data_IF_209001980401
#
_entry.id   IF_209001980401
#
_cell.length_a   1.000
_cell.length_b   1.000
_cell.length_c   1.000
_cell.angle_alpha   90.00
_cell.angle_beta   90.00
_cell.angle_gamma   90.00
#
_symmetry.space_group_name_H-M   'P 1'
#
loop_
_entity.id
_entity.type
_entity.pdbx_description
1 polymer ?
#
# COMPACT_ATOMS: atom_id res chain seq x y z
N UNK A 1 12.68 1.07 -7.90
CA UNK A 1 13.55 1.88 -6.64
C UNK A 1 13.88 0.79 -5.79
N UNK A 2 13.61 -0.33 -5.77
CA UNK A 2 14.04 -1.17 -4.62
C UNK A 2 14.79 -2.19 -4.62
N UNK A 3 15.76 -2.21 -5.44
CA UNK A 3 17.06 -3.11 -6.21
C UNK A 3 17.41 -3.99 -5.16
N UNK A 4 18.30 -3.08 -3.91
CA UNK A 4 19.07 -3.62 -3.24
C UNK A 4 18.83 -4.04 -1.96
N UNK A 5 17.35 -3.69 -2.22
CA UNK A 5 16.64 -4.88 -0.56
C UNK A 5 16.38 -6.30 -1.17
N UNK A 6 15.81 -6.04 -2.64
CA UNK A 6 15.66 -7.52 -2.96
C UNK A 6 17.39 -8.41 -2.90
N UNK A 7 18.38 -7.71 -2.92
CA UNK A 7 19.80 -8.64 -2.99
C UNK A 7 19.92 -8.43 -1.56
N UNK A 8 19.83 -7.60 -0.86
CA UNK A 8 20.33 -7.25 0.52
C UNK A 8 19.56 -8.22 1.38
N UNK A 9 18.48 -8.48 1.30
CA UNK A 9 16.92 -8.76 2.34
C UNK A 9 16.66 -7.76 3.34
N UNK A 10 15.71 -8.13 4.07
CA UNK A 10 14.91 -7.08 4.57
C UNK A 10 15.13 -7.72 6.19
N UNK A 11 15.47 -7.11 7.08
CA UNK A 11 15.46 -7.63 8.61
C UNK A 11 14.03 -7.87 9.18
N UNK A 12 14.08 -9.12 9.82
CA UNK A 12 12.88 -10.01 10.23
C UNK A 12 13.21 -9.40 11.89
N UNK A 13 12.34 -9.12 12.35
CA UNK A 13 12.27 -8.99 14.24
C UNK A 13 11.24 -10.29 14.89
N UNK A 14 11.04 -10.67 16.05
CA UNK A 14 10.49 -11.70 17.00
C UNK A 14 9.27 -10.16 17.19
N UNK A 15 8.38 -11.04 17.68
CA UNK A 15 7.38 -9.56 19.21
C UNK A 15 7.73 -9.23 20.01
N UNK A 16 9.48 -9.48 20.24
CA UNK A 16 10.02 -8.78 21.80
C UNK A 16 11.21 -7.69 21.05
N UNK A 17 10.85 -7.30 19.58
CA UNK A 17 11.82 -6.12 18.83
C UNK A 17 13.22 -6.91 18.72
N UNK A 18 13.75 -8.30 19.01
CA UNK A 18 15.05 -9.05 18.94
C UNK A 18 15.12 -9.10 16.91
N UNK A 19 16.03 -8.50 16.27
CA UNK A 19 15.96 -8.96 15.34
C UNK A 19 16.91 -10.31 15.03
N UNK A 20 15.85 -11.02 14.17
CA UNK A 20 16.73 -12.48 13.85
C UNK A 20 17.50 -13.04 12.60
N UNK A 21 16.89 -11.88 11.88
CA UNK A 21 18.11 -12.38 10.84
C UNK A 21 17.82 -11.08 9.36
N UNK A 22 18.13 -11.48 8.36
CA UNK A 22 18.15 -10.30 7.01
C UNK A 22 17.47 -11.58 6.17
N UNK A 23 16.48 -11.82 5.98
CA UNK A 23 15.44 -12.36 4.79
C UNK A 23 15.14 -12.12 3.64
N UNK A 24 15.62 -12.56 2.27
CA UNK A 24 15.19 -12.20 1.12
C UNK A 24 13.97 -12.63 0.62
N UNK A 25 13.48 -13.75 1.27
CA UNK A 25 12.11 -14.18 0.74
C UNK A 25 11.39 -12.90 1.14
N UNK A 26 11.80 -12.30 2.66
CA UNK A 26 10.28 -11.37 2.70
C UNK A 26 10.50 -9.88 2.27
N UNK A 27 11.85 -9.81 1.71
CA UNK A 27 12.21 -8.84 0.88
C UNK A 27 11.11 -8.85 -0.37
N UNK A 28 11.24 -10.02 -1.48
CA UNK A 28 10.61 -10.56 -1.92
C UNK A 28 9.03 -9.72 -2.25
N UNK A 29 8.15 -10.71 -0.91
CA UNK A 29 7.08 -10.18 -0.64
C UNK A 29 6.85 -8.86 -0.44
N UNK A 30 7.60 -8.08 0.64
CA UNK A 30 7.73 -7.01 0.32
C UNK A 30 7.14 -5.82 -0.46
N UNK A 31 8.50 -6.15 -1.53
CA UNK A 31 8.12 -5.50 -2.80
C UNK A 31 6.84 -5.45 -3.42
N UNK A 32 6.54 -7.12 -3.88
CA UNK A 32 5.29 -7.85 -4.41
C UNK A 32 4.18 -6.79 -3.86
N UNK A 33 4.01 -6.71 -2.96
CA UNK A 33 2.90 -5.93 -1.82
C UNK A 33 3.21 -4.49 -2.13
N UNK A 34 3.72 -3.74 -1.97
CA UNK A 34 4.07 -2.46 -2.52
C UNK A 34 3.96 -1.91 -4.11
N UNK A 35 4.26 -3.25 -4.88
CA UNK A 35 3.93 -2.59 -6.37
C UNK A 35 2.50 -2.89 -6.43
N UNK A 36 1.74 -3.69 -6.11
CA UNK A 36 0.57 -3.76 -6.45
C UNK A 36 -0.53 -2.89 -5.48
N UNK A 37 0.23 -2.16 -4.08
CA UNK A 37 -0.70 -1.04 -3.82
C UNK A 37 -0.24 -0.03 -5.12
N UNK A 38 0.91 0.29 -4.81
CA UNK A 38 1.01 1.79 -6.34
C UNK A 38 0.46 1.13 -7.86
N UNK A 39 0.25 0.27 -8.44
CA UNK A 39 -0.86 -0.34 -9.44
C UNK A 39 -2.30 -0.02 -9.30
N UNK A 40 -3.10 0.07 -7.91
CA UNK A 40 -4.18 0.05 -7.50
C UNK A 40 -4.40 1.21 -7.23
N UNK A 41 -3.74 1.61 -6.22
CA UNK A 41 -3.85 3.08 -5.12
C UNK A 41 -4.43 4.40 -6.62
N UNK A 42 -3.72 4.54 -7.11
CA UNK A 42 -3.94 5.79 -8.53
C UNK A 42 -5.75 5.15 -9.44
N UNK A 43 -5.97 4.16 -9.21
CA UNK A 43 -7.06 3.75 -10.34
C UNK A 43 -8.00 4.12 -9.39
N UNK A 44 -8.62 4.19 -8.52
CA UNK A 44 -9.74 4.81 -8.29
C UNK A 44 -9.86 6.22 -8.15
N UNK A 45 -8.99 7.00 -7.90
CA UNK A 45 -8.43 8.01 -7.67
C UNK A 45 -8.95 8.75 -9.49
N UNK A 46 -8.24 7.80 -10.29
CA UNK A 46 -8.56 8.44 -11.73
C UNK A 46 -10.02 7.91 -12.26
N UNK A 47 -10.67 7.09 -12.00
CA UNK A 47 -11.66 6.58 -12.20
C UNK A 47 -12.96 7.59 -11.76
N UNK A 48 -12.66 8.14 -10.31
CA UNK A 48 -13.78 8.62 -9.27
C UNK A 48 -13.97 9.91 -10.13
N UNK A 49 -13.32 10.31 -10.77
CA UNK A 49 -13.55 12.01 -11.70
C UNK A 49 -14.50 12.00 -12.91
N UNK A 50 -14.08 10.58 -13.81
CA UNK A 50 -14.92 10.76 -15.03
C UNK A 50 -16.34 9.43 -14.92
N UNK A 51 -16.54 8.91 -13.41
CA UNK A 51 -17.55 8.00 -13.05
C UNK A 51 -18.24 9.10 -12.32
N UNK A 52 -18.31 10.38 -11.56
CA UNK A 52 -19.31 10.98 -11.10
C UNK A 52 -19.11 12.13 -11.93
N UNK A 53 -18.64 12.46 -12.34
CA UNK A 53 -18.72 14.00 -13.44
C UNK A 53 -19.94 14.03 -14.60
N UNK A 54 -20.30 12.80 -14.97
CA UNK A 54 -21.67 12.52 -15.95
C UNK A 54 -22.79 12.49 -15.51
N UNK A 55 -22.72 12.03 -13.85
CA UNK A 55 -23.60 12.34 -12.83
C UNK A 55 -24.27 13.49 -12.31
N UNK A 56 -23.06 14.14 -12.00
CA UNK A 56 -23.07 15.85 -11.92
C UNK A 56 -23.71 16.79 -13.02
N UNK A 57 -23.09 15.92 -14.06
CA UNK A 57 -23.43 17.28 -15.60
C UNK A 57 -24.88 17.49 -15.51
N UNK A 58 -25.70 16.20 -15.09
CA UNK A 58 -27.16 15.98 -14.85
C UNK A 58 -27.70 17.26 -14.14
N UNK A 59 -27.05 17.89 -13.21
CA UNK A 59 -27.79 19.09 -12.60
C UNK A 59 -27.15 20.02 -13.08
N UNK A 60 -27.96 21.43 -13.77
CA UNK A 60 -28.03 22.06 -14.69
C UNK A 60 -27.30 23.21 -14.24
N UNK A 61 -27.24 23.26 -12.51
CA UNK A 61 -26.35 23.91 -12.01
C UNK A 61 -24.94 24.14 -12.30
N UNK A 62 -24.09 22.70 -12.30
CA UNK A 62 -22.48 22.94 -12.37
C UNK A 62 -22.23 23.15 -13.68
N UNK A 63 -23.08 22.89 -15.01
CA UNK A 63 -22.74 23.21 -16.35
C UNK A 63 -22.51 24.57 -16.73
N UNK A 64 -23.03 25.88 -16.07
CA UNK A 64 -23.00 26.76 -16.40
C UNK A 64 -21.93 27.76 -16.62
N UNK A 65 -20.87 27.15 -15.64
CA UNK A 65 -19.59 28.31 -15.16
C UNK A 65 -18.39 27.26 -15.35
N UNK A 66 -16.82 27.72 -16.24
CA UNK A 66 -15.82 26.77 -15.72
C UNK A 66 -15.17 26.85 -14.54
N UNK A 67 -15.45 27.85 -13.87
CA UNK A 67 -15.19 27.58 -11.89
C UNK A 67 -15.49 26.59 -11.27
N UNK A 68 -16.96 26.67 -11.45
CA UNK A 68 -17.52 25.95 -10.53
C UNK A 68 -17.39 24.68 -11.09
N UNK A 69 -17.15 23.78 -12.08
CA UNK A 69 -16.48 22.88 -12.51
C UNK A 69 -15.65 22.20 -11.67
N UNK A 70 -14.19 23.32 -11.82
CA UNK A 70 -13.20 23.09 -11.20
C UNK A 70 -12.92 23.19 -9.72
N UNK A 71 -13.70 23.57 -9.03
CA UNK A 71 -14.36 23.82 -7.32
C UNK A 71 -14.98 22.45 -7.38
N UNK A 72 -15.85 21.80 -8.13
CA UNK A 72 -16.65 20.40 -7.61
C UNK A 72 -15.63 19.19 -8.16
N UNK A 73 -15.10 19.66 -8.97
CA UNK A 73 -13.83 18.60 -9.47
C UNK A 73 -13.10 18.36 -8.83
N UNK A 74 -11.94 19.53 -7.58
CA UNK A 74 -11.38 19.33 -6.80
C UNK A 74 -12.01 18.87 -5.66
N UNK A 75 -13.10 19.36 -5.10
CA UNK A 75 -13.75 18.67 -3.74
C UNK A 75 -14.08 17.01 -4.01
N UNK A 76 -14.72 16.64 -4.91
CA UNK A 76 -14.89 15.12 -5.28
C UNK A 76 -13.35 14.70 -5.72
N UNK A 77 -12.58 14.63 -5.95
CA UNK A 77 -10.91 14.12 -5.92
C UNK A 77 -10.38 14.20 -4.55
N UNK A 78 -10.31 15.39 -3.45
CA UNK A 78 -10.27 16.02 -2.53
C UNK A 78 -11.06 14.35 -1.68
N UNK A 79 -12.00 14.56 -1.63
CA UNK A 79 -12.88 13.24 -0.95
C UNK A 79 -12.69 11.84 -1.51
N UNK A 80 -12.62 11.37 -2.42
CA UNK A 80 -11.75 10.44 -3.00
C UNK A 80 -10.72 9.70 -2.46
N UNK A 81 -9.61 11.06 -2.72
CA UNK A 81 -8.06 11.17 -1.52
C UNK A 81 -8.76 10.80 -0.35
N UNK A 82 -9.13 11.65 0.06
CA UNK A 82 -9.74 11.52 2.32
C UNK A 82 -9.79 9.71 2.11
N UNK A 83 -10.94 9.37 1.52
CA UNK A 83 -11.48 7.92 1.75
C UNK A 83 -10.30 6.94 1.11
N UNK A 84 -9.94 7.38 -0.13
CA UNK A 84 -8.64 5.81 -0.36
C UNK A 84 -7.65 5.45 -0.17
N UNK A 85 -7.33 7.06 1.00
CA UNK A 85 -6.14 6.69 2.04
C UNK A 85 -6.14 5.70 2.89
N UNK A 86 -7.17 5.99 3.54
CA UNK A 86 -7.19 4.73 4.88
C UNK A 86 -7.99 3.54 4.73
N UNK A 87 -7.91 2.79 3.12
CA UNK A 87 -8.88 2.47 2.63
C UNK A 87 -7.35 1.45 2.34
N UNK A 88 -6.03 2.19 1.78
CA UNK A 88 -5.22 1.93 1.42
C UNK A 88 -4.48 1.44 2.57
N UNK A 89 -4.20 2.27 3.87
CA UNK A 89 -3.46 1.45 4.25
C UNK A 89 -4.06 0.43 5.40
N UNK A 90 -5.36 0.36 5.43
CA UNK A 90 -6.16 -0.89 5.97
C UNK A 90 -5.79 -2.18 5.29
N UNK A 91 -5.66 -1.97 4.00
CA UNK A 91 -5.63 -3.05 2.48
C UNK A 91 -4.09 -3.66 2.89
N UNK A 92 -3.06 -2.75 3.08
CA UNK A 92 -1.68 -2.50 2.90
C UNK A 92 -1.03 -1.88 4.31
N UNK A 93 -1.14 -2.73 5.55
CA UNK A 93 -0.19 -2.44 6.83
C UNK A 93 0.99 -2.54 6.90
N UNK A 94 1.38 -1.14 6.83
CA UNK A 94 2.86 -0.96 7.10
C UNK A 94 4.54 -2.20 7.16
N UNK A 95 3.59 -3.30 8.80
CA UNK A 95 3.80 -3.78 9.19
C UNK A 95 3.12 -5.19 8.21
N UNK A 96 4.23 -6.15 8.24
CA UNK A 96 3.58 -7.58 8.14
C UNK A 96 4.48 -8.78 8.86
N UNK A 97 3.86 -9.91 9.00
CA UNK A 97 3.80 -10.96 9.20
C UNK A 97 4.59 -12.36 8.25
N UNK A 98 5.14 -12.79 8.35
CA UNK A 98 5.80 -14.03 8.14
C UNK A 98 6.09 -15.02 8.64
N UNK A 99 5.21 -16.20 8.01
CA UNK A 99 5.81 -17.30 8.81
C UNK A 99 7.07 -17.90 8.76
N UNK A 100 7.54 -18.10 9.72
CA UNK A 100 9.17 -19.08 9.83
C UNK A 100 8.87 -19.96 8.68
N UNK A 101 8.36 -21.21 8.64
CA UNK A 101 8.41 -22.04 7.58
C UNK A 101 8.83 -21.80 6.44
N UNK A 102 8.08 -20.34 5.65
CA UNK A 102 8.68 -20.10 4.21
C UNK A 102 9.75 -19.51 4.28
N UNK A 103 10.39 -19.16 5.45
CA UNK A 103 11.82 -17.88 5.45
C UNK A 103 13.36 -19.08 5.10
N UNK A 104 14.13 -18.81 5.40
CA UNK A 104 15.58 -19.29 4.79
C UNK A 104 15.69 -20.32 6.36
N UNK A 105 16.34 -21.50 5.70
CA UNK A 105 16.36 -22.28 6.43
C UNK A 105 17.47 -21.85 8.08
N UNK A 106 18.31 -20.62 7.53
CA UNK A 106 19.70 -19.87 8.34
C UNK A 106 18.78 -19.64 9.21
N UNK A 107 17.42 -18.89 9.28
CA UNK A 107 16.46 -18.31 9.70
C UNK A 107 15.24 -18.88 10.32
N UNK A 108 15.42 -19.98 10.26
CA UNK A 108 14.61 -21.31 11.03
C UNK A 108 15.44 -21.48 12.29
N UNK A 109 16.98 -21.89 11.69
CA UNK A 109 17.79 -22.26 12.96
C UNK A 109 17.79 -21.62 14.05
N UNK A 110 17.60 -20.18 13.80
CA UNK A 110 18.39 -19.23 14.63
C UNK A 110 17.05 -18.97 15.39
N UNK A 111 15.60 -19.23 15.66
CA UNK A 111 14.32 -19.02 16.05
C UNK A 111 13.76 -19.96 16.37
N UNK A 112 12.79 -20.05 17.43
CA UNK A 112 11.59 -21.26 17.82
C UNK A 112 10.11 -20.83 17.42
N UNK A 113 10.40 -19.33 17.24
CA UNK A 113 8.84 -18.50 17.08
C UNK A 113 8.25 -18.60 15.71
N UNK A 114 6.97 -18.99 15.48
CA UNK A 114 6.56 -20.11 14.18
C UNK A 114 6.06 -18.39 13.44
N UNK A 115 6.24 -16.69 13.71
CA UNK A 115 5.80 -16.02 13.28
C UNK A 115 6.98 -15.13 13.39
N UNK A 116 7.50 -14.10 12.59
CA UNK A 116 8.22 -13.09 12.24
C UNK A 116 7.48 -12.14 11.26
N UNK A 117 8.03 -10.39 12.42
CA UNK A 117 7.85 -9.58 11.46
C UNK A 117 8.54 -9.02 11.22
N UNK A 118 8.56 -7.57 9.90
CA UNK A 118 9.09 -6.98 9.25
C UNK A 118 8.65 -5.95 8.63
N UNK A 119 9.13 -4.83 8.86
CA UNK A 119 8.56 -3.27 7.65
C UNK A 119 8.69 -3.47 6.71
N UNK A 120 7.73 -3.18 5.67
CA UNK A 120 7.36 -3.14 4.31
C UNK A 120 7.87 -1.75 3.93
N UNK A 121 8.72 -0.79 4.74
CA UNK A 121 8.77 0.35 4.81
C UNK A 121 7.51 1.37 3.97
N UNK A 122 7.83 3.13 4.55
CA UNK A 122 7.03 3.81 4.15
C UNK A 122 7.75 4.64 2.90
#
# INVERSE_FOLDING_TARGET
>A
MRWNELRTGIEVYEKGGKVVGVSKTAAKQAVTDTTLVRAFLPVPLLLAPPCIMPFLERYKWVSGSPWRHLFVNAIVCTLSFAASLPVALALFPQESTIATSVLEPEIQSKTNSEQLFYNKGL
#
